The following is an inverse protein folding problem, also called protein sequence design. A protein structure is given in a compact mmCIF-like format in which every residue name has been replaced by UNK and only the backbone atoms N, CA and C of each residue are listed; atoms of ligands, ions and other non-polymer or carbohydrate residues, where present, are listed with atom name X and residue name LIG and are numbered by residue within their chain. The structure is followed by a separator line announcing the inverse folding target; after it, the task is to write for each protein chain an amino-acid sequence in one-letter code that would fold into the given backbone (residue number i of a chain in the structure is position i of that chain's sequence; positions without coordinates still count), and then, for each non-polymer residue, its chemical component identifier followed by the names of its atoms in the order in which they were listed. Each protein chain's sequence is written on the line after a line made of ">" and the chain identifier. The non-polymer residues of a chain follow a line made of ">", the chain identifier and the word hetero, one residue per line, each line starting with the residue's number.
data_IF_361543675551
#
_entry.id   IF_361543675551
#
_cell.length_a   1.000
_cell.length_b   1.000
_cell.length_c   1.000
_cell.angle_alpha   90.00
_cell.angle_beta   90.00
_cell.angle_gamma   90.00
#
_symmetry.space_group_name_H-M   'P 1'
#
loop_
_entity.id
_entity.type
_entity.pdbx_description
1 polymer ?
#
# COMPACT_ATOMS: atom_id res chain seq x y z
N UNK A 1 -29.61 35.85 -40.11
CA UNK A 1 -29.19 34.18 -39.01
C UNK A 1 -27.87 34.06 -38.79
N UNK A 2 -27.94 34.03 -37.06
CA UNK A 2 -26.33 33.52 -36.65
C UNK A 2 -26.44 32.02 -35.85
N UNK A 3 -26.44 31.05 -36.77
CA UNK A 3 -26.34 29.43 -35.97
C UNK A 3 -25.71 29.40 -34.85
N UNK A 4 -26.29 28.78 -33.83
CA UNK A 4 -25.82 28.63 -32.49
C UNK A 4 -25.63 27.44 -32.31
N UNK A 5 -23.63 27.34 -32.59
CA UNK A 5 -23.19 25.98 -32.62
C UNK A 5 -23.51 25.15 -31.09
N UNK A 6 -24.35 24.71 -30.49
CA UNK A 6 -24.08 23.82 -29.39
C UNK A 6 -22.81 22.97 -29.07
N UNK A 7 -21.74 23.21 -28.79
CA UNK A 7 -20.74 22.43 -28.28
C UNK A 7 -21.25 21.33 -27.25
N UNK A 8 -21.29 20.05 -27.70
CA UNK A 8 -21.71 19.23 -26.86
C UNK A 8 -20.71 18.47 -25.64
N UNK A 9 -20.91 19.27 -24.77
CA UNK A 9 -19.75 19.20 -23.94
C UNK A 9 -19.51 17.68 -23.00
N UNK A 10 -21.14 16.86 -23.16
CA UNK A 10 -21.23 15.91 -23.10
C UNK A 10 -19.62 14.97 -23.50
N UNK A 11 -19.70 14.88 -25.18
CA UNK A 11 -18.60 14.05 -25.59
C UNK A 11 -17.38 14.51 -25.28
N UNK A 12 -16.64 15.17 -24.71
CA UNK A 12 -15.99 16.08 -24.56
C UNK A 12 -15.47 15.61 -23.11
N UNK A 13 -15.93 15.86 -22.13
CA UNK A 13 -15.89 15.13 -21.00
C UNK A 13 -16.12 13.41 -20.69
N UNK A 14 -16.41 12.84 -21.42
CA UNK A 14 -16.23 11.46 -21.60
C UNK A 14 -15.13 10.74 -21.88
N UNK A 15 -14.42 11.31 -23.50
CA UNK A 15 -12.94 11.18 -23.79
C UNK A 15 -12.02 11.42 -22.47
N UNK A 16 -12.00 12.45 -21.17
CA UNK A 16 -10.86 13.05 -20.62
C UNK A 16 -11.28 12.11 -19.12
N UNK A 17 -12.85 12.22 -18.73
CA UNK A 17 -12.58 10.43 -17.42
C UNK A 17 -12.17 9.17 -17.90
N UNK A 18 -12.20 8.71 -18.90
CA UNK A 18 -11.73 7.41 -19.42
C UNK A 18 -10.07 7.48 -19.16
N UNK A 19 -9.30 8.86 -19.73
CA UNK A 19 -7.94 9.13 -19.52
C UNK A 19 -7.69 8.79 -18.36
N UNK A 20 -8.89 9.85 -17.28
CA UNK A 20 -8.21 10.08 -15.86
C UNK A 20 -8.14 8.55 -14.64
N UNK A 21 -9.00 7.75 -15.46
CA UNK A 21 -9.36 5.99 -15.05
C UNK A 21 -8.07 5.28 -15.19
N UNK A 22 -7.56 5.75 -16.34
CA UNK A 22 -6.56 4.65 -17.07
C UNK A 22 -4.69 4.88 -16.40
N UNK A 23 -4.85 6.12 -15.88
CA UNK A 23 -3.51 6.57 -15.67
C UNK A 23 -3.11 6.50 -14.02
N UNK A 24 -3.86 6.16 -13.22
CA UNK A 24 -3.62 4.68 -11.99
C UNK A 24 -3.42 3.61 -11.96
N UNK A 25 -4.04 2.79 -13.21
CA UNK A 25 -3.84 1.70 -14.00
C UNK A 25 -2.63 1.11 -14.40
N UNK A 26 -1.83 2.55 -14.85
CA UNK A 26 -0.96 2.16 -15.02
C UNK A 26 0.61 2.17 -14.41
N UNK A 27 0.35 3.21 -13.25
CA UNK A 27 1.62 3.46 -12.37
C UNK A 27 1.31 2.57 -11.49
N UNK A 28 0.33 1.42 -10.91
CA UNK A 28 0.43 0.41 -10.15
C UNK A 28 0.89 -1.08 -10.28
N UNK A 29 1.55 -0.65 -11.27
CA UNK A 29 2.29 -2.37 -11.17
C UNK A 29 3.07 -2.44 -10.17
N UNK A 30 3.19 -3.80 -9.46
CA UNK A 30 3.98 -4.26 -8.16
C UNK A 30 5.40 -3.69 -9.25
N UNK A 31 6.36 -3.39 -8.28
CA UNK A 31 7.81 -3.07 -8.55
C UNK A 31 8.35 -4.22 -8.48
N UNK A 32 8.77 -5.27 -10.03
CA UNK A 32 9.25 -6.66 -9.67
C UNK A 32 9.76 -6.90 -11.01
N UNK A 33 10.27 -8.04 -11.31
CA UNK A 33 11.11 -8.20 -12.66
C UNK A 33 9.84 -8.55 -13.42
N UNK A 34 10.15 -8.43 -14.93
CA UNK A 34 9.02 -8.57 -15.93
C UNK A 34 9.49 -10.02 -16.92
N UNK A 35 8.68 -10.81 -16.76
CA UNK A 35 9.13 -12.59 -17.38
C UNK A 35 8.62 -11.74 -18.91
N UNK A 36 9.97 -12.30 -19.55
CA UNK A 36 9.91 -12.31 -20.70
C UNK A 36 11.31 -11.09 -20.81
N UNK A 37 11.38 -10.87 -20.70
CA UNK A 37 12.42 -8.99 -20.83
C UNK A 37 13.51 -9.45 -19.42
N UNK A 38 13.29 -9.23 -18.56
CA UNK A 38 14.44 -9.27 -17.16
C UNK A 38 14.66 -11.01 -16.90
N UNK A 39 13.74 -11.66 -17.50
CA UNK A 39 14.01 -13.65 -17.06
C UNK A 39 13.05 -14.21 -18.17
N UNK A 40 13.64 -15.18 -18.55
CA UNK A 40 12.63 -15.90 -19.45
C UNK A 40 13.13 -17.39 -19.54
N UNK A 41 11.97 -18.28 -19.16
CA UNK A 41 12.24 -19.98 -19.38
C UNK A 41 12.79 -20.27 -20.79
N UNK A 42 14.11 -20.36 -20.85
CA UNK A 42 14.77 -20.86 -22.64
C UNK A 42 14.06 -22.41 -22.41
N UNK A 43 13.70 -23.63 -21.63
CA UNK A 43 13.25 -24.65 -21.76
C UNK A 43 12.12 -24.57 -20.25
N UNK A 44 11.85 -25.71 -20.25
CA UNK A 44 10.70 -26.57 -19.12
C UNK A 44 12.01 -26.31 -17.60
N UNK A 45 13.65 -26.54 -18.12
CA UNK A 45 13.88 -26.82 -16.36
C UNK A 45 15.07 -25.63 -16.70
N UNK A 46 14.91 -24.86 -17.66
CA UNK A 46 16.25 -23.80 -17.40
C UNK A 46 15.57 -22.42 -17.77
N UNK A 47 15.88 -21.62 -16.43
CA UNK A 47 15.77 -20.00 -16.57
C UNK A 47 16.86 -19.40 -16.81
N UNK A 48 16.98 -18.16 -17.66
CA UNK A 48 17.60 -17.51 -18.20
C UNK A 48 17.03 -15.74 -17.25
N UNK A 49 18.30 -14.65 -17.63
CA UNK A 49 18.26 -14.10 -17.24
C UNK A 49 19.18 -12.50 -18.21
N UNK A 50 18.51 -11.62 -18.21
CA UNK A 50 18.90 -10.04 -18.78
C UNK A 50 20.64 -10.23 -17.93
N UNK A 51 20.66 -10.35 -17.11
CA UNK A 51 22.05 -10.05 -16.35
C UNK A 51 23.00 -11.28 -16.57
N UNK A 52 22.88 -12.71 -17.24
CA UNK A 52 23.39 -13.66 -17.90
C UNK A 52 23.73 -14.25 -16.59
N UNK A 53 22.41 -14.71 -15.97
CA UNK A 53 22.32 -15.97 -14.98
C UNK A 53 21.57 -16.97 -15.62
N UNK A 54 22.23 -18.04 -15.49
CA UNK A 54 21.71 -19.22 -16.16
C UNK A 54 21.23 -20.14 -14.97
N UNK A 55 19.87 -20.64 -14.83
CA UNK A 55 19.27 -21.42 -13.23
C UNK A 55 19.13 -22.83 -14.01
N UNK A 56 19.05 -24.25 -13.49
CA UNK A 56 18.73 -25.66 -13.55
C UNK A 56 17.43 -25.53 -12.69
N UNK A 57 16.23 -25.83 -13.06
CA UNK A 57 14.73 -26.50 -12.30
C UNK A 57 14.95 -28.02 -11.74
N UNK A 58 14.62 -28.30 -10.83
CA UNK A 58 15.07 -29.61 -10.54
C UNK A 58 13.83 -30.22 -9.97
N UNK A 59 12.87 -30.77 -10.66
CA UNK A 59 11.60 -31.59 -10.42
C UNK A 59 11.42 -31.75 -9.66
N UNK A 60 10.95 -31.72 -8.06
CA UNK A 60 10.83 -32.91 -6.98
C UNK A 60 9.08 -33.25 -7.37
N UNK A 61 8.09 -32.89 -7.20
CA UNK A 61 6.90 -33.47 -7.14
C UNK A 61 5.68 -32.64 -7.48
N UNK A 62 4.79 -33.11 -8.06
CA UNK A 62 3.42 -32.56 -8.66
C UNK A 62 2.85 -32.09 -7.32
N UNK A 63 2.39 -30.81 -7.46
CA UNK A 63 1.87 -29.77 -6.45
C UNK A 63 0.63 -29.18 -6.52
N UNK A 64 -0.49 -29.15 -5.51
CA UNK A 64 -1.74 -28.30 -5.72
C UNK A 64 -1.93 -27.98 -4.22
N UNK A 65 -2.32 -26.93 -3.93
CA UNK A 65 -3.00 -26.08 -3.11
C UNK A 65 -4.31 -25.12 -3.53
N UNK A 66 -4.90 -25.04 -2.71
CA UNK A 66 -5.92 -24.66 -2.41
C UNK A 66 -6.65 -23.41 -1.06
N UNK A 67 -7.07 -22.85 -1.22
CA UNK A 67 -7.20 -21.46 0.07
C UNK A 67 -7.40 -19.92 -0.22
N UNK A 68 -8.18 -19.43 1.09
CA UNK A 68 -8.03 -18.09 1.09
C UNK A 68 -6.51 -17.48 1.11
N UNK A 69 -6.41 -16.27 0.36
CA UNK A 69 -5.15 -15.32 0.63
C UNK A 69 -4.64 -14.79 1.69
N UNK A 70 -3.98 -14.70 2.92
CA UNK A 70 -3.87 -14.24 4.17
C UNK A 70 -3.35 -12.90 3.85
N UNK A 71 -2.20 -12.99 2.96
CA UNK A 71 -1.15 -12.50 2.70
C UNK A 71 -0.23 -12.41 1.59
N UNK A 72 -0.05 -11.08 0.40
CA UNK A 72 0.98 -11.33 -0.52
C UNK A 72 1.91 -10.11 -0.13
N UNK A 73 3.37 -10.85 -0.88
CA UNK A 73 4.51 -10.07 -0.68
C UNK A 73 5.12 -10.10 -1.92
N UNK A 74 5.15 -8.82 -2.77
CA UNK A 74 6.15 -8.96 -4.00
C UNK A 74 7.47 -8.70 -3.58
N UNK A 75 8.23 -9.37 -4.19
CA UNK A 75 9.97 -9.40 -4.30
C UNK A 75 10.57 -9.07 -5.51
N UNK A 76 12.12 -8.09 -5.01
CA UNK A 76 12.75 -7.77 -6.53
C UNK A 76 13.96 -8.05 -5.72
N UNK A 77 14.37 -9.46 -5.68
CA UNK A 77 15.97 -9.70 -5.38
C UNK A 77 16.68 -9.84 -7.22
N UNK A 78 17.64 -9.97 -7.43
CA UNK A 78 18.52 -9.52 -8.42
C UNK A 78 19.56 -10.86 -8.45
N UNK A 79 19.57 -12.01 -7.99
CA UNK A 79 19.95 -13.56 -8.01
C UNK A 79 18.73 -14.14 -8.17
N UNK A 80 17.33 -13.98 -8.00
CA UNK A 80 16.41 -14.55 -8.42
C UNK A 80 15.32 -13.92 -8.87
N UNK A 81 15.25 -13.52 -10.00
CA UNK A 81 14.07 -12.42 -10.53
C UNK A 81 12.99 -12.81 -11.12
N UNK A 82 12.75 -14.41 -11.04
CA UNK A 82 12.18 -15.34 -10.96
C UNK A 82 11.09 -15.78 -9.87
N UNK A 83 11.27 -15.47 -8.75
CA UNK A 83 10.88 -15.81 -7.19
C UNK A 83 9.99 -14.26 -6.96
N UNK A 84 9.12 -14.25 -7.75
CA UNK A 84 8.17 -12.67 -7.51
C UNK A 84 7.45 -11.99 -6.61
N UNK A 85 7.07 -13.79 -6.26
CA UNK A 85 5.76 -13.58 -5.07
C UNK A 85 5.81 -14.17 -3.85
N UNK A 86 5.82 -14.24 -2.70
CA UNK A 86 4.88 -14.88 -1.83
C UNK A 86 3.45 -14.97 -1.86
N UNK A 87 2.74 -16.15 -1.06
CA UNK A 87 1.49 -15.94 -0.86
C UNK A 87 1.25 -16.76 0.12
N UNK A 88 0.86 -16.28 1.13
CA UNK A 88 0.21 -17.11 2.35
C UNK A 88 -1.20 -17.54 2.26
N UNK A 89 -1.15 -18.89 1.99
CA UNK A 89 -2.95 -19.54 2.20
C UNK A 89 -3.07 -20.16 3.44
N UNK A 90 -4.82 -19.95 3.31
CA UNK A 90 -5.19 -20.88 4.42
C UNK A 90 -6.41 -21.38 4.03
N UNK A 91 -7.14 -22.01 4.82
CA UNK A 91 -8.24 -23.19 4.63
C UNK A 91 -8.57 -24.09 5.37
N UNK A 92 -9.86 -24.37 5.60
CA UNK A 92 -10.75 -25.23 6.60
C UNK A 92 -11.46 -23.91 7.61
N UNK A 93 -11.16 -24.54 9.05
CA UNK A 93 -11.65 -23.64 10.43
C UNK A 93 -11.57 -22.22 10.33
N UNK A 94 -9.92 -22.49 9.74
CA UNK A 94 -9.26 -21.08 9.81
C UNK A 94 -10.21 -19.84 9.21
N UNK A 95 -10.60 -19.73 8.49
CA UNK A 95 -11.63 -19.17 7.16
C UNK A 95 -12.79 -18.58 8.43
N UNK A 96 -12.86 -19.37 8.96
CA UNK A 96 -14.53 -18.72 9.57
C UNK A 96 -14.21 -17.13 10.66
N UNK A 97 -15.06 -16.31 10.05
CA UNK A 97 -14.79 -15.13 10.55
C UNK A 97 -14.07 -15.07 12.34
N UNK A 98 -14.57 -15.50 13.46
CA UNK A 98 -14.49 -15.84 14.28
C UNK A 98 -12.46 -15.86 14.67
N UNK A 99 -12.63 -16.38 14.14
CA UNK A 99 -11.08 -17.06 14.19
C UNK A 99 -10.14 -16.36 13.34
N UNK A 100 -10.25 -15.71 12.03
CA UNK A 100 -9.84 -15.24 10.96
C UNK A 100 -9.84 -13.74 11.47
N UNK A 101 -10.57 -12.90 12.21
CA UNK A 101 -10.57 -11.87 13.03
C UNK A 101 -9.62 -11.52 13.55
N UNK A 102 -9.04 -12.72 14.43
CA UNK A 102 -7.91 -12.54 15.82
C UNK A 102 -6.82 -13.38 15.41
N UNK A 103 -6.72 -13.53 13.53
CA UNK A 103 -5.49 -14.05 13.55
C UNK A 103 -4.58 -13.14 12.55
N UNK A 104 -3.32 -12.32 12.67
CA UNK A 104 -2.65 -11.41 12.33
C UNK A 104 -1.43 -12.19 11.92
N UNK A 105 -1.57 -11.92 10.35
CA UNK A 105 -0.98 -12.35 9.24
C UNK A 105 0.51 -11.73 8.60
N UNK A 106 1.56 -12.08 8.97
CA UNK A 106 2.90 -10.58 8.50
C UNK A 106 3.86 -11.98 7.49
N UNK A 107 4.23 -11.11 6.68
CA UNK A 107 5.07 -11.66 5.64
C UNK A 107 6.48 -10.71 5.76
N UNK A 108 7.56 -11.08 5.80
CA UNK A 108 8.73 -10.68 5.63
C UNK A 108 10.13 -11.29 5.72
N UNK A 109 10.83 -11.36 4.84
CA UNK A 109 12.35 -11.99 4.53
C UNK A 109 12.08 -13.48 3.99
N UNK A 110 10.79 -13.43 3.18
CA UNK A 110 10.06 -14.98 2.54
C UNK A 110 9.62 -15.83 3.73
N UNK A 111 9.78 -14.84 5.14
CA UNK A 111 8.56 -16.24 6.18
C UNK A 111 7.38 -15.65 6.05
N UNK A 112 6.37 -16.56 6.36
CA UNK A 112 5.27 -15.71 6.90
C UNK A 112 4.64 -16.53 8.49
N UNK A 113 4.76 -15.56 9.19
CA UNK A 113 4.73 -15.23 11.06
C UNK A 113 2.89 -15.32 10.95
N UNK A 114 2.51 -16.36 12.13
CA UNK A 114 1.14 -15.37 12.40
C UNK A 114 1.18 -15.15 13.88
N UNK A 115 0.18 -14.21 14.37
CA UNK A 115 0.05 -14.32 15.77
C UNK A 115 -1.68 -14.13 15.99
N UNK A 116 -1.54 -15.03 16.93
CA UNK A 116 -3.55 -14.99 17.39
C UNK A 116 -3.39 -14.92 18.80
N UNK A 117 -4.65 -13.95 18.46
CA UNK A 117 -4.49 -12.82 20.24
C UNK A 117 -5.87 -13.58 20.81
N UNK A 118 -6.19 -14.35 20.62
CA UNK A 118 -7.55 -15.06 21.60
C UNK A 118 -7.40 -16.30 22.78
N UNK A 119 -7.47 -16.08 23.60
CA UNK A 119 -7.36 -16.48 25.02
C UNK A 119 -7.69 -18.17 24.81
N UNK A 120 -9.26 -17.76 24.47
CA UNK A 120 -10.09 -19.26 24.11
C UNK A 120 -10.22 -19.68 22.88
N UNK A 121 -8.95 -20.45 22.50
CA UNK A 121 -8.65 -20.65 21.26
C UNK A 121 -9.23 -22.10 20.52
N UNK A 122 -10.52 -22.07 19.94
CA UNK A 122 -11.42 -22.98 19.72
C UNK A 122 -10.37 -23.97 18.60
N UNK A 123 -9.21 -23.29 18.14
CA UNK A 123 -8.08 -24.04 17.13
C UNK A 123 -6.74 -24.17 17.37
N UNK A 124 -6.18 -25.28 17.73
CA UNK A 124 -5.14 -25.87 18.24
C UNK A 124 -4.05 -24.77 17.44
N UNK A 125 -2.71 -24.90 17.87
CA UNK A 125 -1.86 -24.42 17.24
C UNK A 125 -1.11 -25.01 15.84
N UNK A 126 -1.19 -26.38 15.96
CA UNK A 126 -1.46 -27.48 15.03
C UNK A 126 -1.96 -28.08 14.09
N UNK A 127 -3.15 -27.22 14.23
CA UNK A 127 -4.36 -26.99 13.32
C UNK A 127 -3.69 -25.82 12.30
N UNK A 128 -3.75 -24.73 12.72
CA UNK A 128 -3.07 -23.66 12.10
C UNK A 128 -2.06 -23.40 10.95
N UNK A 129 -0.82 -24.38 11.86
CA UNK A 129 0.07 -24.90 11.10
C UNK A 129 -0.13 -25.72 10.25
N UNK A 130 -0.52 -26.47 9.99
CA UNK A 130 -1.22 -27.88 8.97
C UNK A 130 -2.84 -27.28 8.24
N UNK A 131 -2.70 -26.03 8.06
CA UNK A 131 -3.78 -25.40 7.40
C UNK A 131 -3.04 -24.31 7.11
N UNK A 132 -1.88 -23.72 7.12
CA UNK A 132 -1.73 -22.55 6.37
C UNK A 132 -0.46 -22.72 6.04
N UNK A 133 0.11 -22.10 4.70
CA UNK A 133 0.95 -22.27 3.91
C UNK A 133 1.94 -20.82 3.38
N UNK A 134 2.99 -21.02 3.06
CA UNK A 134 3.51 -19.94 2.52
C UNK A 134 4.16 -20.62 1.23
N UNK A 135 3.90 -19.83 0.38
CA UNK A 135 4.20 -20.33 -1.16
C UNK A 135 5.08 -19.54 -1.68
N UNK A 136 5.88 -19.52 -2.41
CA UNK A 136 6.97 -19.13 -3.37
C UNK A 136 6.49 -19.24 -4.76
N UNK A 137 6.21 -18.05 -5.32
CA UNK A 137 5.83 -18.62 -6.56
C UNK A 137 6.19 -18.46 -7.91
N UNK A 138 6.37 -19.09 -8.51
CA UNK A 138 7.61 -18.89 -9.89
C UNK A 138 7.05 -19.05 -11.09
N UNK A 139 6.65 -18.23 -12.17
CA UNK A 139 5.64 -18.27 -13.07
C UNK A 139 6.18 -19.63 -14.19
N UNK A 140 5.47 -20.58 -14.89
CA UNK A 140 5.81 -21.35 -16.13
C UNK A 140 5.57 -20.66 -17.46
N UNK A 141 4.90 -19.70 -17.23
CA UNK A 141 4.66 -18.57 -18.50
C UNK A 141 4.32 -17.77 -18.48
N UNK A 142 4.48 -16.64 -19.45
CA UNK A 142 4.19 -15.25 -19.28
C UNK A 142 2.15 -14.76 -18.78
N UNK A 143 1.08 -16.09 -19.60
CA UNK A 143 0.61 -15.91 -19.00
C UNK A 143 0.14 -15.89 -17.39
N UNK A 144 0.70 -16.71 -16.82
CA UNK A 144 0.82 -17.48 -15.64
C UNK A 144 1.21 -16.14 -14.39
N UNK A 145 2.60 -15.63 -15.34
CA UNK A 145 3.03 -14.75 -14.51
C UNK A 145 1.63 -13.31 -14.44
N UNK A 146 1.25 -13.21 -15.79
CA UNK A 146 -0.07 -11.80 -15.62
C UNK A 146 -1.29 -12.58 -14.92
N UNK A 147 -1.26 -13.84 -14.37
CA UNK A 147 -2.29 -14.03 -13.32
C UNK A 147 -1.78 -13.47 -11.71
N UNK A 148 -0.47 -14.19 -11.45
CA UNK A 148 0.08 -14.51 -10.29
C UNK A 148 0.40 -12.72 -9.54
N UNK A 149 0.58 -11.48 -10.59
CA UNK A 149 0.55 -10.29 -9.98
C UNK A 149 -0.64 -9.55 -9.66
N UNK A 150 -1.44 -10.31 -10.30
CA UNK A 150 -2.97 -9.93 -9.89
C UNK A 150 -3.42 -10.68 -8.54
N UNK A 151 -3.09 -11.31 -7.56
CA UNK A 151 -3.20 -12.03 -6.62
C UNK A 151 -3.51 -11.02 -5.39
N UNK A 152 -4.12 -10.79 -4.60
CA UNK A 152 -5.03 -10.25 -3.22
C UNK A 152 -4.98 -11.35 -2.29
N UNK A 153 -4.84 -10.40 -1.35
CA UNK A 153 -5.05 -10.75 -0.29
C UNK A 153 -7.04 -10.83 -0.16
N UNK A 154 -7.46 -11.96 0.48
CA UNK A 154 -8.98 -12.27 -0.03
C UNK A 154 -9.36 -12.85 -1.07
N UNK A 155 -8.50 -12.88 -2.28
CA UNK A 155 -8.96 -13.70 -2.96
C UNK A 155 -8.74 -15.23 -2.36
N UNK A 156 -10.21 -16.05 -3.30
CA UNK A 156 -9.39 -17.63 -2.84
C UNK A 156 -8.90 -18.16 -4.37
N UNK A 157 -7.77 -19.01 -4.10
CA UNK A 157 -7.10 -19.42 -5.20
C UNK A 157 -6.82 -21.12 -5.63
N UNK A 158 -6.69 -21.77 -6.78
CA UNK A 158 -6.08 -22.59 -6.85
C UNK A 158 -4.63 -22.34 -7.32
N UNK A 159 -3.77 -23.30 -7.32
CA UNK A 159 -2.55 -23.02 -7.59
C UNK A 159 -1.85 -24.29 -7.72
N UNK A 160 -1.59 -25.12 -8.91
CA UNK A 160 -1.04 -26.26 -9.56
C UNK A 160 0.48 -26.25 -10.42
N UNK A 161 1.24 -27.14 -10.09
CA UNK A 161 2.21 -27.04 -10.45
C UNK A 161 3.43 -27.93 -9.70
N UNK A 162 4.82 -27.60 -10.06
CA UNK A 162 5.72 -28.35 -9.15
C UNK A 162 6.67 -28.13 -8.55
N UNK A 163 6.44 -28.44 -7.20
CA UNK A 163 7.81 -27.84 -6.48
C UNK A 163 9.04 -28.20 -6.55
N UNK A 164 9.97 -27.16 -7.14
CA UNK A 164 11.06 -27.55 -7.75
C UNK A 164 12.42 -27.00 -6.49
N UNK A 165 13.74 -27.30 -6.99
CA UNK A 165 15.02 -26.90 -6.36
C UNK A 165 15.86 -26.13 -7.83
N UNK A 166 16.14 -25.16 -7.21
CA UNK A 166 16.79 -24.17 -8.47
C UNK A 166 18.42 -24.39 -7.60
N UNK A 167 19.45 -24.04 -9.02
CA UNK A 167 20.83 -23.90 -9.00
C UNK A 167 21.12 -22.92 -9.79
N UNK A 168 21.68 -21.95 -9.42
CA UNK A 168 21.99 -20.72 -10.41
C UNK A 168 23.39 -20.95 -10.56
N UNK A 169 24.14 -20.62 -11.92
CA UNK A 169 25.47 -20.31 -12.50
C UNK A 169 25.35 -19.07 -12.85
N UNK A 170 26.38 -17.97 -12.65
CA UNK A 170 26.82 -16.99 -13.54
C UNK A 170 28.54 -16.60 -14.04
N UNK A 171 28.47 -16.66 -15.02
CA UNK A 171 30.02 -16.28 -15.57
C UNK A 171 30.53 -15.26 -16.19
N UNK A 172 31.48 -14.38 -15.35
CA UNK A 172 31.80 -12.91 -16.11
C UNK A 172 33.22 -12.73 -15.09
N UNK A 173 34.21 -12.59 -16.39
CA UNK A 173 35.49 -12.21 -16.41
C UNK A 173 36.18 -13.45 -15.96
N UNK A 174 36.29 -14.96 -16.02
CA UNK A 174 36.49 -15.90 -15.49
C UNK A 174 36.60 -16.02 -13.96
N UNK A 175 35.60 -15.49 -13.60
CA UNK A 175 35.08 -16.02 -12.15
C UNK A 175 33.54 -16.61 -12.84
N UNK A 176 33.06 -17.30 -11.43
CA UNK A 176 31.77 -18.24 -11.58
C UNK A 176 31.24 -17.57 -10.22
N UNK A 177 29.74 -17.52 -10.63
CA UNK A 177 29.30 -16.94 -9.09
C UNK A 177 28.35 -18.11 -9.61
N UNK A 178 27.81 -18.94 -7.95
CA UNK A 178 26.44 -19.92 -7.80
C UNK A 178 25.66 -18.95 -6.70
N UNK A 179 24.36 -19.85 -6.80
CA UNK A 179 23.53 -19.86 -6.02
C UNK A 179 22.37 -21.16 -5.95
N UNK A 180 21.72 -21.42 -5.09
CA UNK A 180 20.56 -22.43 -4.84
C UNK A 180 19.86 -21.43 -3.93
N UNK A 181 18.27 -21.93 -4.80
CA UNK A 181 17.35 -21.68 -3.70
C UNK A 181 16.12 -22.68 -3.94
N UNK A 182 16.02 -23.62 -2.09
CA UNK A 182 14.84 -24.13 -1.96
C UNK A 182 16.63 -25.95 -1.15
N UNK A 183 16.20 -26.91 -1.29
CA UNK A 183 15.20 -27.39 -1.95
C UNK A 183 13.45 -27.22 -1.36
N UNK A 184 12.47 -27.22 -1.98
CA UNK A 184 11.12 -26.99 -1.29
C UNK A 184 10.85 -28.28 -0.26
N UNK A 185 10.43 -27.68 0.67
CA UNK A 185 9.53 -28.13 1.58
C UNK A 185 8.52 -29.34 0.63
N UNK A 186 8.82 -30.47 0.96
CA UNK A 186 7.91 -31.44 0.23
C UNK A 186 7.14 -32.50 1.88
N UNK A 187 6.72 -31.45 2.95
CA UNK A 187 6.57 -32.35 3.94
C UNK A 187 5.47 -30.98 4.73
N UNK A 188 4.45 -31.52 4.90
CA UNK A 188 3.76 -30.68 6.16
C UNK A 188 3.87 -30.13 7.46
N UNK A 189 5.49 -31.27 8.08
CA UNK A 189 5.53 -30.89 9.34
C UNK A 189 7.12 -30.28 9.40
N UNK A 190 7.94 -29.90 8.19
CA UNK A 190 8.94 -28.94 8.24
C UNK A 190 8.91 -27.59 8.60
N UNK A 191 10.02 -27.15 9.94
CA UNK A 191 9.41 -26.34 10.47
C UNK A 191 11.28 -25.03 10.14
N UNK A 192 10.81 -23.55 9.68
CA UNK A 192 12.16 -22.88 9.74
C UNK A 192 12.28 -22.75 8.15
N UNK A 193 14.03 -22.04 7.90
CA UNK A 193 14.30 -21.64 6.12
C UNK A 193 13.88 -22.72 5.40
N UNK A 194 13.30 -24.15 5.55
CA UNK A 194 13.18 -24.99 4.68
C UNK A 194 11.69 -25.81 4.41
N UNK A 195 10.54 -25.36 5.61
CA UNK A 195 9.63 -25.29 5.27
C UNK A 195 8.98 -24.79 4.14
N UNK A 196 9.60 -23.91 2.81
CA UNK A 196 8.48 -23.16 2.66
C UNK A 196 8.27 -23.78 0.91
N UNK A 197 6.96 -23.86 0.52
CA UNK A 197 6.68 -24.42 -0.58
C UNK A 197 7.30 -23.54 -2.11
N UNK A 198 8.18 -23.75 -2.68
CA UNK A 198 8.64 -23.15 -4.04
C UNK A 198 8.09 -23.91 -5.17
N UNK A 199 7.18 -23.11 -5.89
CA UNK A 199 6.30 -23.86 -6.78
C UNK A 199 6.67 -23.38 -8.31
N UNK A 200 7.03 -23.98 -9.52
CA UNK A 200 7.15 -24.19 -10.78
C UNK A 200 5.34 -23.85 -10.95
N UNK A 201 4.49 -22.59 -11.21
CA UNK A 201 3.56 -22.64 -11.41
C UNK A 201 2.75 -22.93 -12.69
N UNK A 202 2.00 -23.66 -12.96
CA UNK A 202 1.62 -23.91 -14.26
C UNK A 202 0.20 -23.95 -14.52
N UNK A 203 -0.78 -23.81 -13.54
CA UNK A 203 -1.83 -23.27 -13.20
C UNK A 203 -2.30 -22.56 -11.92
N UNK A 204 -2.83 -21.14 -12.34
CA UNK A 204 -3.51 -20.66 -11.47
C UNK A 204 -4.93 -20.06 -11.95
N UNK A 205 -6.07 -20.39 -10.75
CA UNK A 205 -7.40 -20.27 -10.83
C UNK A 205 -7.71 -19.20 -9.53
N UNK A 206 -8.35 -18.02 -9.60
CA UNK A 206 -9.41 -17.81 -8.78
C UNK A 206 -10.62 -18.13 -8.61
N UNK A 207 -11.09 -18.92 -7.78
CA UNK A 207 -12.31 -19.21 -7.28
C UNK A 207 -12.85 -18.39 -6.73
N UNK A 208 -14.02 -18.21 -7.33
CA UNK A 208 -14.96 -17.04 -7.15
C UNK A 208 -15.98 -18.39 -6.12
N UNK A 209 -15.77 -17.82 -4.83
CA UNK A 209 -16.93 -18.02 -3.45
C UNK A 209 -18.21 -17.97 -4.10
N UNK A 210 -19.39 -18.61 -4.34
CA UNK A 210 -21.13 -18.82 -4.01
C UNK A 210 -20.90 -17.64 -3.04
N UNK A 211 -21.56 -16.77 -2.73
CA UNK A 211 -21.98 -16.19 -1.42
C UNK A 211 -22.98 -17.36 -0.66
N UNK A 212 -22.43 -18.27 0.36
CA UNK A 212 -22.81 -18.89 1.49
C UNK A 212 -23.73 -18.07 2.01
N UNK A 213 -25.30 -18.30 1.66
CA UNK A 213 -26.35 -17.36 2.26
C UNK A 213 -26.00 -17.57 3.87
N UNK A 214 -25.41 -16.24 4.57
CA UNK A 214 -25.69 -15.96 5.69
C UNK A 214 -26.51 -14.62 5.54
N UNK A 215 -28.12 -14.56 6.04
CA UNK A 215 -28.47 -13.42 5.87
C UNK A 215 -27.75 -12.42 6.70
N UNK A 216 -27.32 -11.07 5.46
CA UNK A 216 -26.84 -9.90 6.30
C UNK A 216 -27.17 -8.59 5.04
N UNK A 217 -27.70 -7.50 5.82
CA UNK A 217 -28.36 -6.83 4.70
C UNK A 217 -28.24 -6.40 3.62
N UNK A 218 -28.64 -6.16 2.62
CA UNK A 218 -28.65 -5.95 1.43
C UNK A 218 -27.72 -4.63 1.11
N UNK A 219 -26.23 -5.18 0.00
CA UNK A 219 -25.28 -3.74 0.48
C UNK A 219 -25.81 -2.91 -0.60
N UNK A 220 -26.75 -3.15 -1.75
CA UNK A 220 -26.92 -2.29 -2.64
C UNK A 220 -27.25 -0.57 -1.85
N UNK A 221 -28.42 -1.08 -0.98
CA UNK A 221 -28.99 0.18 -0.51
C UNK A 221 -27.54 0.75 0.19
N UNK A 222 -26.58 0.72 0.87
CA UNK A 222 -25.53 1.75 1.33
C UNK A 222 -24.57 1.89 0.31
N UNK A 223 -24.77 1.12 -1.06
CA UNK A 223 -23.81 1.40 -1.81
C UNK A 223 -24.83 2.67 -2.74
N UNK A 224 -25.63 2.62 -2.71
CA UNK A 224 -26.54 3.54 -3.16
C UNK A 224 -26.49 5.18 -3.01
N UNK A 225 -26.38 4.80 -1.25
CA UNK A 225 -26.18 6.02 -0.54
C UNK A 225 -24.81 6.14 -0.23
N UNK A 226 -24.64 5.92 -0.11
CA UNK A 226 -22.49 6.38 0.23
C UNK A 226 -22.48 7.19 -1.73
N UNK A 227 -22.85 6.45 -2.75
CA UNK A 227 -22.50 7.07 -4.21
C UNK A 227 -23.50 8.86 -4.43
N UNK A 228 -24.46 8.74 -3.71
CA UNK A 228 -25.59 9.34 -3.18
C UNK A 228 -24.46 11.22 -2.13
N UNK A 229 -24.08 10.47 -1.60
CA UNK A 229 -23.32 11.36 -0.71
C UNK A 229 -21.76 11.71 -1.28
N UNK A 230 -21.24 10.82 -1.96
CA UNK A 230 -20.31 11.05 -2.97
C UNK A 230 -20.14 12.31 -4.05
N UNK A 231 -21.02 12.49 -4.61
CA UNK A 231 -21.80 13.25 -5.54
C UNK A 231 -21.93 14.22 -4.96
N UNK A 232 -22.77 14.38 -3.97
CA UNK A 232 -23.08 15.77 -3.16
C UNK A 232 -22.07 16.48 -2.68
N UNK A 233 -20.43 15.63 -2.47
CA UNK A 233 -19.56 16.72 -2.23
C UNK A 233 -18.84 17.02 -3.40
N UNK A 234 -19.16 15.88 -5.02
CA UNK A 234 -18.38 16.49 -5.76
C UNK A 234 -19.69 17.76 -6.60
N UNK A 235 -20.15 17.48 -6.01
CA UNK A 235 -21.61 18.91 -6.81
C UNK A 235 -20.93 19.91 -6.08
N UNK A 236 -20.56 20.52 -4.65
CA UNK A 236 -20.24 21.34 -3.93
C UNK A 236 -18.95 21.88 -4.48
N UNK A 237 -18.24 20.69 -4.58
CA UNK A 237 -16.69 21.36 -4.89
C UNK A 237 -16.82 21.75 -6.52
N UNK A 238 -17.48 21.48 -6.71
CA UNK A 238 -17.41 22.23 -8.74
C UNK A 238 -18.45 23.44 -8.53
N UNK A 239 -19.45 23.31 -8.02
CA UNK A 239 -20.00 24.79 -7.72
C UNK A 239 -19.40 25.97 -7.31
N UNK A 240 -18.45 25.58 -6.23
CA UNK A 240 -17.27 26.72 -5.31
C UNK A 240 -16.01 26.85 -6.41
N UNK A 241 -15.51 25.80 -7.59
CA UNK A 241 -14.91 25.85 -8.44
C UNK A 241 -15.36 26.80 -8.90
N UNK A 242 -16.52 27.08 -9.51
CA UNK A 242 -17.27 27.80 -10.60
C UNK A 242 -17.46 28.49 -10.23
N UNK A 243 -17.75 28.87 -9.20
CA UNK A 243 -17.97 30.31 -8.10
C UNK A 243 -16.59 31.30 -8.07
N UNK A 244 -15.44 30.34 -8.03
CA UNK A 244 -14.14 31.39 -7.82
C UNK A 244 -13.87 31.54 -9.59
N UNK A 245 -13.86 30.54 -10.41
CA UNK A 245 -13.33 31.08 -11.64
C UNK A 245 -14.68 32.18 -12.23
N UNK A 246 -15.71 32.20 -11.77
CA UNK A 246 -17.00 33.03 -12.54
C UNK A 246 -17.09 34.13 -11.84
N UNK A 247 -17.32 34.53 -10.68
CA UNK A 247 -16.38 36.09 -10.04
C UNK A 247 -15.60 36.53 -11.25
N UNK A 248 -16.52 38.00 -11.53
CA UNK A 248 -15.91 39.04 -12.70
C UNK A 248 -14.58 39.23 -11.87
N UNK A 249 -13.48 38.69 -12.75
CA UNK A 249 -12.21 39.63 -12.42
C UNK A 249 -12.02 41.19 -11.91
N UNK A 250 -12.82 41.84 -12.49
CA UNK A 250 -13.70 43.16 -12.41
C UNK A 250 -13.97 43.23 -10.62
N UNK A 251 -14.10 42.22 -10.29
CA UNK A 251 -14.41 42.40 -8.72
C UNK A 251 -13.02 42.31 -7.95
N UNK A 252 -11.87 41.62 -8.59
CA UNK A 252 -10.49 41.68 -8.01
C UNK A 252 -9.83 42.95 -8.08
N UNK A 253 -10.74 43.99 -8.76
CA UNK A 253 -9.34 45.57 -8.65
C UNK A 253 -9.25 46.06 -7.05
N UNK A 254 -9.13 45.06 -6.21
CA UNK A 254 -8.81 45.66 -4.94
C UNK A 254 -7.55 45.95 -4.77
N UNK A 255 -7.19 47.37 -4.73
CA UNK A 255 -6.11 48.22 -4.38
C UNK A 255 -5.35 47.33 -3.22
N UNK A 256 -4.14 47.01 -3.51
CA UNK A 256 -3.18 46.51 -2.64
C UNK A 256 -2.99 47.15 -1.27
N UNK A 257 -4.50 46.55 -0.54
CA UNK A 257 -3.67 46.71 1.19
C UNK A 257 -2.70 46.00 1.46
N UNK A 258 -1.76 47.17 2.16
CA UNK A 258 -0.53 47.09 2.83
C UNK A 258 -1.26 45.70 3.86
N UNK A 259 -0.54 44.63 4.07
CA UNK A 259 -1.04 43.81 4.93
C UNK A 259 -0.10 44.25 6.60
N UNK A 260 -0.87 44.27 7.41
CA UNK A 260 -1.24 44.74 8.49
C UNK A 260 0.12 43.93 9.28
N UNK A 261 1.19 45.06 9.59
CA UNK A 261 2.64 44.72 10.34
C UNK A 261 2.31 43.88 11.27
N UNK A 262 0.85 43.44 12.14
CA UNK A 262 0.45 42.88 13.50
C UNK A 262 1.17 40.92 13.24
N UNK A 263 0.56 40.46 12.06
CA UNK A 263 0.71 39.09 11.71
C UNK A 263 2.15 38.89 11.90
N UNK A 264 3.08 40.00 10.81
CA UNK A 264 4.62 39.30 10.86
C UNK A 264 5.38 38.88 12.07
N UNK A 265 5.16 39.98 13.74
CA UNK A 265 5.81 39.73 14.54
C UNK A 265 5.22 39.20 15.46
N UNK A 266 4.09 38.28 15.50
CA UNK A 266 3.10 37.36 15.72
C UNK A 266 3.75 35.95 15.43
N UNK A 267 3.97 36.13 14.26
CA UNK A 267 4.93 34.71 13.67
C UNK A 267 6.21 34.45 14.13
N UNK A 268 6.76 35.60 13.85
CA UNK A 268 8.33 35.83 14.07
C UNK A 268 8.52 35.44 15.62
N UNK A 269 8.29 35.99 16.36
CA UNK A 269 8.32 35.62 17.93
C UNK A 269 7.42 33.89 18.44
N UNK A 270 6.78 33.77 17.91
CA UNK A 270 6.26 32.37 18.11
C UNK A 270 7.53 31.58 17.90
N UNK A 271 8.36 31.57 16.29
CA UNK A 271 9.12 30.74 16.16
C UNK A 271 10.43 30.57 17.06
N UNK A 272 10.78 32.29 17.21
CA UNK A 272 11.56 32.37 18.30
C UNK A 272 11.91 31.65 19.31
N UNK A 273 11.14 31.31 20.39
CA UNK A 273 10.34 31.06 21.66
C UNK A 273 10.03 28.98 21.41
N UNK A 274 10.06 28.76 20.06
CA UNK A 274 9.98 27.41 20.02
C UNK A 274 11.68 26.90 19.60
N UNK A 275 12.18 27.89 19.11
CA UNK A 275 13.36 27.62 18.90
C UNK A 275 14.21 27.06 19.66
N UNK A 276 13.93 28.12 21.19
CA UNK A 276 14.67 28.01 22.46
C UNK A 276 14.07 26.95 23.27
N UNK A 277 12.98 26.40 22.90
CA UNK A 277 12.59 25.16 23.80
C UNK A 277 11.56 25.40 24.20
N UNK A 278 10.87 26.93 24.13
CA UNK A 278 9.20 26.79 24.72
C UNK A 278 8.92 26.50 24.37
N UNK A 279 7.82 25.83 24.70
CA UNK A 279 5.86 25.63 24.00
C UNK A 279 5.07 26.88 24.30
N UNK A 280 4.53 27.83 23.34
CA UNK A 280 3.78 29.06 23.45
C UNK A 280 2.50 28.34 24.00
N UNK A 281 1.71 28.93 25.01
CA UNK A 281 0.34 28.06 25.39
C UNK A 281 -0.83 29.24 24.61
N UNK A 282 -0.55 31.01 24.84
CA UNK A 282 -1.21 31.72 24.54
C UNK A 282 -0.87 32.71 23.89
N UNK A 283 -1.49 33.89 23.12
CA UNK A 283 -0.64 35.13 23.19
C UNK A 283 -2.07 35.88 22.70
N UNK A 284 -1.89 37.44 23.12
CA UNK A 284 -2.53 38.25 23.25
C UNK A 284 -1.73 39.73 23.02
N UNK A 285 -2.86 40.29 21.63
CA UNK A 285 -1.75 41.89 21.31
C UNK A 285 -2.58 43.41 21.46
N UNK A 286 -1.89 43.63 22.58
CA UNK A 286 -2.65 45.07 23.01
C UNK A 286 -1.48 46.30 22.98
N UNK A 287 -1.84 47.34 21.25
CA UNK A 287 -0.84 48.10 20.59
C UNK A 287 -0.29 49.17 22.15
N UNK A 288 0.83 49.17 22.17
CA UNK A 288 1.91 48.35 21.57
C UNK A 288 2.58 47.47 22.34
N UNK A 289 2.11 46.38 23.00
CA UNK A 289 2.52 45.36 23.57
C UNK A 289 1.78 44.02 23.16
N UNK A 290 2.74 43.00 22.78
CA UNK A 290 2.80 41.44 22.30
C UNK A 290 2.72 40.78 24.08
N UNK A 291 1.70 40.26 24.35
CA UNK A 291 2.39 39.14 25.32
C UNK A 291 1.88 37.74 25.46
N UNK A 292 3.09 37.47 25.77
CA UNK A 292 2.77 35.46 25.19
C UNK A 292 2.98 34.83 26.38
N UNK A 293 2.18 33.76 26.84
CA UNK A 293 2.32 32.45 27.97
C UNK A 293 2.96 31.83 27.05
N UNK A 294 4.39 31.58 27.55
CA UNK A 294 5.33 30.54 27.33
C UNK A 294 5.46 29.20 28.52
N UNK A 295 5.87 27.83 28.20
CA UNK A 295 6.29 26.90 29.02
C UNK A 295 6.99 26.35 28.91
N UNK A 296 8.05 25.88 29.88
CA UNK A 296 9.05 25.05 29.45
C UNK A 296 9.84 24.35 31.44
N UNK A 297 9.81 23.40 30.99
CA UNK A 297 9.98 22.54 32.63
C UNK A 297 9.03 22.35 33.36
N UNK A 298 7.89 22.60 32.88
CA UNK A 298 6.69 22.42 34.02
C UNK A 298 6.60 24.46 34.51
N UNK A 299 7.00 25.21 33.98
CA UNK A 299 7.00 26.49 34.56
C UNK A 299 6.52 27.17 33.00
N UNK A 300 5.55 28.23 33.71
CA UNK A 300 4.81 28.98 32.68
C UNK A 300 5.60 30.73 32.55
N UNK A 301 5.69 31.45 32.02
CA UNK A 301 5.90 32.72 31.91
C UNK A 301 5.14 33.21 31.32
N UNK A 302 4.85 34.36 31.04
CA UNK A 302 4.16 35.58 30.28
C UNK A 302 5.61 36.84 30.16
N UNK A 303 5.87 36.67 28.59
CA UNK A 303 6.99 38.07 28.33
C UNK A 303 5.82 38.80 27.71
N UNK A 304 6.38 39.78 28.15
CA UNK A 304 5.41 41.55 27.22
C UNK A 304 6.37 42.02 26.29
N UNK A 305 6.36 42.10 25.48
CA UNK A 305 7.05 42.67 24.54
C UNK A 305 6.40 44.11 23.96
N UNK A 306 7.57 45.32 24.34
CA UNK A 306 6.83 46.91 23.48
C UNK A 306 7.55 46.48 22.42
N UNK A 307 6.43 46.84 21.32
CA UNK A 307 6.70 46.66 20.10
C UNK A 307 7.26 47.57 19.54
N UNK A 308 7.20 48.73 20.17
CA UNK A 308 7.37 50.15 19.76
C UNK A 308 9.44 50.44 20.07
N UNK A 309 9.66 49.86 21.20
CA UNK A 309 10.76 49.90 22.00
C UNK A 309 11.80 48.26 21.93
N UNK A 310 11.24 47.41 21.41
CA UNK A 310 11.80 46.30 21.75
C UNK A 310 12.43 45.71 22.66
N UNK A 311 12.06 46.10 23.75
CA UNK A 311 12.35 45.92 25.16
C UNK A 311 10.88 44.79 25.69
N UNK A 312 11.63 43.93 26.40
CA UNK A 312 11.24 42.45 26.68
C UNK A 312 10.92 41.97 28.00
N UNK A 313 10.13 42.00 28.89
CA UNK A 313 9.89 41.77 30.26
C UNK A 313 9.27 40.44 31.05
N UNK A 314 9.60 39.50 31.58
CA UNK A 314 9.10 38.41 31.51
C UNK A 314 8.99 38.05 33.11
N UNK A 315 7.73 37.43 33.63
CA UNK A 315 7.39 37.29 34.81
C UNK A 315 6.53 35.19 34.97
N UNK A 316 6.97 34.91 36.25
CA UNK A 316 6.68 33.78 36.07
C UNK A 316 5.45 33.45 36.70
N UNK A 317 4.58 33.03 36.25
CA UNK A 317 3.03 33.04 36.54
C UNK A 317 3.02 31.50 37.47
N UNK A 318 2.92 30.69 36.76
CA UNK A 318 3.20 29.26 37.40
C UNK A 318 4.36 28.56 37.55
#
# INVERSE_FOLDING_TARGET
>A
MKVFYIFNISLFMKKWIFLLILIPCVLASPNVYKFGEDYWLENENTIKTDTGWTYNIEDLMDYTVEGEVMGVRFYKEDKAPFGLVDVALAWGDILKPEIKENLEVTMEYRYCSYYYTCENSEISFYYLRTHMSNNHLIPASEDIFNKIIKIKKGDYIKISGTLVYIKGEKRENNKIERMEWGPSSTTLEDEGDKACEIILVKSLEFVTQEPSISETPNPLKNFEEFYKNVWKFFVIIFIVVFLILYIPSKLLSRKKEKVSPRYDIAANMIEYYTKKGYRVLKYNFNDPFLKIAISKNEKIYLATIDLKTGKISYRLIR
#
